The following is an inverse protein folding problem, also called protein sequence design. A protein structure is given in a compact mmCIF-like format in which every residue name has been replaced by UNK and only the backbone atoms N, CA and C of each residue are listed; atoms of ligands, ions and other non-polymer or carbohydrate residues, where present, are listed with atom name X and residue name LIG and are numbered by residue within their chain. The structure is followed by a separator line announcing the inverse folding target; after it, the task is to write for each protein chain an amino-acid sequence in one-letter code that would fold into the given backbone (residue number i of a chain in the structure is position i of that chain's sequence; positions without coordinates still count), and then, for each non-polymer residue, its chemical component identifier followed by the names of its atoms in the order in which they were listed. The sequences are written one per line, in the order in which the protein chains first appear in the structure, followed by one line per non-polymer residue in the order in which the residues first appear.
data_IF_279473393697
#
_entry.id   IF_279473393697
#
_cell.length_a   1.000
_cell.length_b   1.000
_cell.length_c   1.000
_cell.angle_alpha   90.00
_cell.angle_beta   90.00
_cell.angle_gamma   90.00
#
_symmetry.space_group_name_H-M   'P 1'
#
loop_
_entity.id
_entity.type
_entity.pdbx_description
1 polymer ?
#
# COMPACT_ATOMS: atom_id res chain seq x y z
N UNK A 1 -22.63 -9.96 -6.91
CA UNK A 1 -23.04 -8.70 -5.82
C UNK A 1 -23.44 -7.65 -6.57
N UNK A 2 -24.70 -7.06 -5.81
CA UNK A 2 -25.17 -6.19 -6.53
C UNK A 2 -24.65 -5.15 -6.15
N UNK A 3 -24.04 -4.40 -6.66
CA UNK A 3 -23.34 -2.71 -6.59
C UNK A 3 -23.93 -1.69 -6.65
N UNK A 4 -25.10 -2.24 -5.12
CA UNK A 4 -24.91 -0.75 -4.49
C UNK A 4 -24.06 0.36 -4.32
N UNK A 5 -24.02 0.81 -5.30
CA UNK A 5 -22.78 1.96 -5.69
C UNK A 5 -22.45 3.12 -4.46
N UNK A 6 -22.40 2.33 -3.22
CA UNK A 6 -22.13 2.92 -1.96
C UNK A 6 -20.70 3.47 -2.25
N UNK A 7 -20.69 4.94 -2.83
CA UNK A 7 -19.80 6.25 -3.42
C UNK A 7 -18.82 6.48 -2.40
N UNK A 8 -18.94 6.19 -1.02
CA UNK A 8 -18.56 6.50 0.00
C UNK A 8 -17.14 5.44 0.54
N UNK A 9 -17.15 4.82 -0.37
CA UNK A 9 -15.53 3.88 -0.21
C UNK A 9 -15.16 3.69 -1.61
N UNK A 10 -15.66 4.36 -2.64
CA UNK A 10 -15.03 4.15 -4.22
C UNK A 10 -14.04 5.19 -4.77
N UNK A 11 -13.54 5.72 -3.64
CA UNK A 11 -12.25 7.14 -3.60
C UNK A 11 -11.01 6.30 -3.86
N UNK A 12 -9.99 6.80 -5.02
CA UNK A 12 -8.75 6.84 -4.91
C UNK A 12 -7.97 7.75 -4.14
N UNK A 13 -6.77 7.33 -4.17
CA UNK A 13 -6.26 8.65 -3.61
C UNK A 13 -5.71 9.53 -4.45
N UNK A 14 -5.59 10.85 -4.89
CA UNK A 14 -5.00 11.63 -5.72
C UNK A 14 -3.95 11.64 -5.66
N UNK A 15 -2.75 12.77 -6.16
CA UNK A 15 -1.07 12.49 -6.47
C UNK A 15 -0.71 13.24 -5.24
N UNK A 16 -1.44 14.42 -4.49
CA UNK A 16 -1.33 14.87 -3.43
C UNK A 16 -1.09 14.17 -1.89
N UNK A 17 -2.19 13.08 -1.59
CA UNK A 17 -1.99 12.14 -0.94
C UNK A 17 -1.15 10.90 -1.15
N UNK A 18 -1.15 10.37 -2.29
CA UNK A 18 -0.03 9.61 -2.30
C UNK A 18 1.66 10.04 -2.16
N UNK A 19 1.86 11.29 -2.21
CA UNK A 19 3.38 12.35 -1.78
C UNK A 19 3.48 12.31 -0.61
N UNK A 20 2.36 12.03 -0.02
CA UNK A 20 2.27 12.23 1.59
C UNK A 20 2.12 10.86 2.46
N UNK A 21 1.67 9.67 1.92
CA UNK A 21 1.98 8.67 2.34
C UNK A 21 3.23 8.06 1.52
N UNK A 22 3.96 8.36 0.85
CA UNK A 22 5.50 8.53 0.32
C UNK A 22 6.78 9.13 1.34
N UNK A 23 5.88 10.49 1.95
CA UNK A 23 7.20 10.58 3.04
C UNK A 23 6.72 10.18 4.53
N UNK A 24 5.25 9.99 5.03
CA UNK A 24 5.38 9.35 5.95
C UNK A 24 6.28 7.90 5.96
N UNK A 25 5.81 6.97 5.13
CA UNK A 25 6.77 5.74 4.83
C UNK A 25 7.99 6.27 4.43
N UNK A 26 8.81 7.16 3.97
CA UNK A 26 10.27 7.57 4.01
C UNK A 26 10.96 8.04 5.52
N UNK A 27 10.07 8.83 6.66
CA UNK A 27 10.48 9.15 7.27
C UNK A 27 10.34 8.39 8.35
N UNK A 28 9.07 7.90 8.87
CA UNK A 28 8.33 7.11 9.68
C UNK A 28 7.99 5.78 9.62
N UNK A 29 7.99 5.11 8.62
CA UNK A 29 8.22 3.74 8.15
C UNK A 29 9.39 2.88 9.46
N UNK A 30 8.94 2.48 10.54
CA UNK A 30 10.14 1.65 11.21
C UNK A 30 10.23 0.01 10.61
N UNK A 31 9.30 -0.47 9.68
CA UNK A 31 9.54 -1.84 9.30
C UNK A 31 8.24 -2.22 8.19
N UNK A 32 8.88 -2.87 6.95
CA UNK A 32 7.97 -3.14 6.12
C UNK A 32 8.06 -4.15 5.56
N UNK A 33 7.22 -5.24 5.46
CA UNK A 33 7.26 -6.40 5.32
C UNK A 33 7.13 -7.01 3.63
N UNK A 34 7.05 -5.82 2.99
CA UNK A 34 7.14 -6.08 1.63
C UNK A 34 8.41 -5.98 1.01
N UNK A 35 9.50 -5.69 2.18
CA UNK A 35 11.20 -5.60 1.69
C UNK A 35 11.77 -6.55 2.69
N UNK A 36 11.33 -7.45 4.03
CA UNK A 36 11.79 -7.75 4.82
C UNK A 36 12.39 -9.15 4.14
N UNK A 37 13.31 -8.89 3.49
CA UNK A 37 14.49 -10.49 2.84
C UNK A 37 14.34 -11.48 3.81
N UNK A 38 14.45 -11.30 5.26
CA UNK A 38 14.75 -12.20 6.22
C UNK A 38 13.51 -13.33 6.37
N UNK A 39 12.26 -12.46 6.31
CA UNK A 39 11.02 -13.29 5.93
C UNK A 39 10.74 -14.29 5.68
N UNK A 40 11.14 -13.20 4.20
CA UNK A 40 10.98 -13.78 3.07
C UNK A 40 11.93 -14.55 1.64
N UNK A 41 12.81 -15.04 2.02
CA UNK A 41 14.03 -15.47 1.24
C UNK A 41 13.33 -15.86 -0.21
N UNK A 42 12.24 -16.77 -0.13
CA UNK A 42 11.81 -17.59 -1.15
C UNK A 42 11.37 -16.32 -2.41
N UNK A 43 11.04 -15.29 -1.68
CA UNK A 43 10.51 -14.36 -3.03
C UNK A 43 9.47 -13.67 -1.84
N UNK A 44 8.78 -12.32 -2.36
CA UNK A 44 8.28 -11.64 -1.53
C UNK A 44 6.18 -12.00 -2.12
N UNK A 45 5.77 -11.53 -1.29
CA UNK A 45 4.12 -12.10 -1.90
C UNK A 45 3.45 -11.14 -2.91
N UNK A 46 2.70 -11.90 -3.52
CA UNK A 46 2.17 -10.55 -5.55
C UNK A 46 1.84 -9.89 -4.86
N UNK A 47 0.87 -9.44 -3.90
CA UNK A 47 0.63 -7.92 -3.48
C UNK A 47 1.38 -6.86 -3.53
N UNK A 48 2.80 -7.37 -2.67
CA UNK A 48 3.75 -6.10 -2.64
C UNK A 48 4.51 -5.76 -4.16
N UNK A 49 4.08 -6.19 -5.45
CA UNK A 49 4.49 -5.54 -6.77
C UNK A 49 3.32 -4.71 -6.98
N UNK A 50 1.87 -4.72 -6.21
CA UNK A 50 1.30 -3.42 -6.33
C UNK A 50 1.15 -2.26 -5.46
N UNK A 51 2.23 -2.24 -4.83
CA UNK A 51 2.96 -1.12 -3.86
C UNK A 51 3.44 0.12 -4.72
#
# INVERSE_FOLDING_TARGET
CSSNGNSWFSQSLDTTGQERIKWVQKNYMIYNYCTDKKRFPQGFPVECSVA
#
